data_IF_102174042963
#
_entry.id   IF_102174042963
#
_cell.length_a   1.000
_cell.length_b   1.000
_cell.length_c   1.000
_cell.angle_alpha   90.00
_cell.angle_beta   90.00
_cell.angle_gamma   90.00
#
_symmetry.space_group_name_H-M   'P 1'
#
loop_
_entity.id
_entity.type
_entity.pdbx_description
1 polymer ?
#
# COMPACT_ATOMS: atom_id res chain seq x y z
N UNK A 1 -1.46 -8.76 -17.96
CA UNK A 1 -0.65 -9.36 -16.26
C UNK A 1 -1.66 -9.39 -15.20
N UNK A 2 -2.09 -10.19 -14.76
CA UNK A 2 -2.97 -10.33 -13.53
C UNK A 2 -2.55 -10.89 -12.41
N UNK A 3 -2.95 -10.08 -10.74
CA UNK A 3 -1.99 -10.81 -10.03
C UNK A 3 -2.84 -11.91 -9.82
N UNK A 4 -2.32 -12.62 -8.62
CA UNK A 4 -3.25 -14.27 -7.93
C UNK A 4 -3.98 -13.84 -7.51
N UNK A 5 -4.24 -12.37 -6.58
CA UNK A 5 -5.37 -11.79 -6.12
C UNK A 5 -6.28 -10.90 -6.83
N UNK A 6 -6.40 -10.86 -8.11
CA UNK A 6 -7.37 -10.32 -8.98
C UNK A 6 -8.40 -10.58 -9.22
N UNK A 7 -9.50 -10.16 -8.72
CA UNK A 7 -11.01 -11.53 -8.56
C UNK A 7 -11.75 -10.64 -9.77
N UNK A 8 -11.65 -8.85 -9.70
CA UNK A 8 -12.66 -8.08 -10.80
C UNK A 8 -11.71 -7.27 -11.49
N UNK A 9 -12.43 -7.28 -13.13
CA UNK A 9 -12.01 -6.88 -13.64
C UNK A 9 -12.06 -5.00 -13.85
N UNK A 10 -11.38 -4.19 -13.80
CA UNK A 10 -11.54 -2.94 -13.20
C UNK A 10 -10.28 -1.97 -13.42
N UNK A 11 -9.05 -2.30 -13.01
CA UNK A 11 -8.33 -1.55 -12.82
C UNK A 11 -7.16 -1.04 -13.79
N UNK A 12 -7.38 0.13 -14.50
CA UNK A 12 -6.27 0.73 -15.48
C UNK A 12 -5.13 0.17 -15.87
N UNK A 13 -4.41 -0.02 -14.27
CA UNK A 13 -2.99 -0.06 -13.97
C UNK A 13 -2.86 -1.11 -13.38
N UNK A 14 -2.02 -2.30 -13.34
CA UNK A 14 -1.91 -3.37 -12.49
C UNK A 14 -1.10 -3.12 -11.10
N UNK A 15 -1.94 -4.01 -10.40
CA UNK A 15 -1.17 -3.41 -8.59
C UNK A 15 0.39 -4.70 -8.68
N UNK A 16 1.51 -3.74 -9.14
CA UNK A 16 2.44 -4.58 -9.68
C UNK A 16 3.10 -5.30 -8.38
N UNK A 17 2.65 -4.91 -7.20
CA UNK A 17 3.55 -5.47 -6.26
C UNK A 17 3.07 -6.74 -5.60
N UNK A 18 1.93 -6.92 -6.24
CA UNK A 18 1.16 -8.36 -6.19
C UNK A 18 1.50 -9.30 -6.81
N UNK A 19 2.28 -8.36 -7.83
CA UNK A 19 3.10 -9.84 -9.24
C UNK A 19 4.37 -10.51 -8.58
N UNK A 20 5.01 -10.40 -7.10
CA UNK A 20 5.99 -10.80 -6.18
C UNK A 20 5.36 -11.83 -5.71
N UNK A 21 4.00 -12.58 -5.98
CA UNK A 21 3.46 -13.42 -5.04
C UNK A 21 3.18 -14.65 -5.84
N UNK A 22 3.73 -15.70 -5.50
CA UNK A 22 2.86 -17.17 -6.37
C UNK A 22 2.15 -17.73 -5.60
N UNK A 23 1.75 -18.92 -6.17
CA UNK A 23 0.90 -19.87 -5.31
C UNK A 23 1.88 -20.32 -4.38
N UNK A 24 3.53 -20.86 -4.99
CA UNK A 24 4.04 -21.35 -3.30
C UNK A 24 4.34 -20.46 -2.59
N UNK A 25 4.70 -19.43 -2.39
CA UNK A 25 4.65 -18.40 -1.60
C UNK A 25 3.83 -18.53 -1.09
N UNK A 26 1.87 -17.78 -1.13
CA UNK A 26 1.07 -18.22 -0.97
C UNK A 26 1.01 -19.16 0.15
N UNK A 27 1.09 -20.45 -0.43
CA UNK A 27 0.76 -21.79 0.38
C UNK A 27 2.11 -21.69 1.87
N UNK A 28 3.25 -21.16 1.33
CA UNK A 28 3.98 -21.06 2.68
C UNK A 28 3.74 -20.16 3.59
N UNK A 29 2.73 -19.09 3.54
CA UNK A 29 2.41 -17.99 4.23
C UNK A 29 1.28 -18.58 5.08
N UNK A 30 0.49 -19.35 4.09
CA UNK A 30 -0.86 -19.89 4.84
C UNK A 30 -0.09 -21.06 5.76
N UNK A 31 0.60 -21.60 5.13
CA UNK A 31 1.33 -22.97 6.32
C UNK A 31 2.03 -22.24 7.68
N UNK A 32 2.29 -21.15 7.34
CA UNK A 32 2.96 -20.21 8.31
C UNK A 32 1.98 -19.22 9.79
N UNK A 33 0.55 -19.82 9.33
CA UNK A 33 -0.19 -19.37 9.89
C UNK A 33 -0.93 -18.06 9.93
N UNK A 34 0.03 -17.21 8.81
CA UNK A 34 -0.24 -15.56 7.95
C UNK A 34 -1.66 -16.05 7.16
N UNK A 35 -2.82 -14.98 7.61
CA UNK A 35 -4.21 -14.95 6.99
C UNK A 35 -4.13 -14.03 5.80
N UNK A 36 -4.45 -13.83 5.03
CA UNK A 36 -4.64 -13.22 3.96
C UNK A 36 -6.03 -12.32 3.77
N UNK A 37 -6.24 -10.87 3.21
CA UNK A 37 -7.26 -10.69 2.72
C UNK A 37 -7.54 -9.65 1.55
N UNK A 38 -8.80 -9.88 1.12
CA UNK A 38 -8.49 -8.73 -0.46
C UNK A 38 -9.87 -7.71 -0.53
N UNK A 39 -9.03 -6.86 -1.03
CA UNK A 39 -10.38 -5.22 -1.70
C UNK A 39 -9.89 -5.17 -2.33
N UNK A 40 -10.49 -4.48 -2.87
CA UNK A 40 -10.73 -3.70 -4.29
C UNK A 40 -10.36 -2.35 -4.35
N UNK A 41 -9.70 -1.60 -5.35
CA UNK A 41 -9.58 -0.44 -5.89
C UNK A 41 -9.01 -0.17 -7.35
N UNK A 42 -10.46 0.67 -7.34
CA UNK A 42 -10.21 1.14 -9.06
C UNK A 42 -9.43 2.36 -9.65
N UNK A 43 -7.89 2.10 -9.85
CA UNK A 43 -6.96 3.22 -10.00
C UNK A 43 -7.30 3.61 -11.38
N UNK A 44 -7.63 4.76 -11.16
CA UNK A 44 -7.54 5.40 -12.55
C UNK A 44 -6.18 6.37 -13.02
N UNK A 45 -6.11 6.60 -14.53
CA UNK A 45 -5.15 7.63 -15.11
C UNK A 45 -4.66 8.13 -14.16
N UNK A 46 -5.20 9.21 -12.96
CA UNK A 46 -4.51 10.16 -12.37
C UNK A 46 -3.21 9.61 -11.23
N UNK A 47 -3.58 9.07 -10.99
CA UNK A 47 -2.55 8.03 -9.80
C UNK A 47 -1.07 7.93 -10.20
N UNK A 48 -0.72 8.08 -11.12
CA UNK A 48 0.74 8.10 -11.69
C UNK A 48 1.50 9.08 -12.13
N UNK A 49 0.46 10.30 -11.55
CA UNK A 49 0.94 11.89 -11.60
C UNK A 49 1.99 12.36 -11.42
N UNK A 50 2.73 13.34 -11.56
CA UNK A 50 3.83 14.07 -10.76
C UNK A 50 2.93 14.78 -9.77
N UNK A 51 3.80 14.93 -8.88
CA UNK A 51 3.25 16.04 -8.14
C UNK A 51 3.40 17.52 -8.73
N UNK A 52 2.42 18.44 -9.17
CA UNK A 52 2.91 19.51 -9.90
C UNK A 52 2.23 20.66 -8.55
N UNK A 53 1.65 20.52 -7.99
CA UNK A 53 1.33 21.54 -7.06
C UNK A 53 2.99 22.60 -6.12
N UNK A 54 3.14 24.22 -6.00
CA UNK A 54 4.22 24.47 -5.52
C UNK A 54 4.26 24.23 -3.93
N UNK A 55 3.41 23.66 -3.26
CA UNK A 55 3.62 22.93 -1.66
C UNK A 55 3.09 21.65 -2.17
N UNK A 56 3.24 20.51 -1.67
CA UNK A 56 3.05 19.40 -1.21
C UNK A 56 1.46 19.26 -0.79
N UNK A 57 1.26 19.88 0.19
CA UNK A 57 -0.64 19.67 0.52
C UNK A 57 -1.21 20.64 -0.08
N UNK A 58 -0.72 21.55 -1.17
CA UNK A 58 -1.77 22.11 -2.42
C UNK A 58 -1.99 20.73 -3.20
N UNK A 59 -1.89 19.45 -3.41
CA UNK A 59 -1.25 18.56 -4.62
C UNK A 59 -2.82 18.57 -4.36
N UNK A 60 -3.81 18.10 -5.27
CA UNK A 60 -5.10 17.37 -5.51
C UNK A 60 -4.69 16.23 -5.45
N UNK A 61 -5.03 15.24 -5.20
CA UNK A 61 -5.27 13.62 -5.84
C UNK A 61 -6.40 13.32 -6.46
N UNK A 62 -6.04 12.80 -7.79
CA UNK A 62 -7.81 12.28 -8.62
C UNK A 62 -8.31 10.83 -7.62
N UNK A 63 -9.76 11.34 -7.63
CA UNK A 63 -10.15 10.59 -6.86
C UNK A 63 -10.27 8.59 -7.76
N UNK A 64 -10.24 7.79 -6.98
CA UNK A 64 -10.03 6.50 -7.18
C UNK A 64 -11.55 5.79 -6.41
N UNK A 65 -11.74 4.99 -7.04
CA UNK A 65 -13.09 4.29 -6.76
C UNK A 65 -12.65 3.09 -5.67
N UNK A 66 -13.03 2.64 -4.67
CA UNK A 66 -12.77 1.74 -3.90
C UNK A 66 -14.14 0.82 -3.20
N UNK A 67 -13.41 -0.45 -2.69
CA UNK A 67 -14.30 -1.00 -1.41
C UNK A 67 -13.58 -2.41 -1.05
N UNK A 68 -13.71 -1.68 0.88
CA UNK A 68 -13.47 -3.06 1.10
C UNK A 68 -15.07 -3.81 2.14
N UNK A 69 -14.91 -4.52 2.07
CA UNK A 69 -16.00 -5.83 1.91
C UNK A 69 -15.56 -5.93 3.97
N UNK A 70 -17.16 -5.91 4.76
CA UNK A 70 -17.34 -6.45 5.97
C UNK A 70 -16.16 -7.67 6.56
N UNK A 71 -15.97 -8.47 5.44
CA UNK A 71 -14.98 -9.83 5.59
C UNK A 71 -13.51 -8.99 5.93
N UNK A 72 -12.98 -7.96 5.86
CA UNK A 72 -11.66 -7.34 5.57
C UNK A 72 -11.35 -6.78 6.68
N UNK A 73 -13.21 -5.89 7.29
CA UNK A 73 -12.86 -5.08 8.42
C UNK A 73 -12.25 -6.24 9.35
N UNK A 74 -13.71 -7.43 9.30
CA UNK A 74 -13.31 -8.25 10.43
C UNK A 74 -12.02 -8.96 10.77
N UNK A 75 -11.38 -9.45 9.51
CA UNK A 75 -10.16 -10.07 9.55
C UNK A 75 -9.27 -9.01 9.98
N UNK A 76 -8.95 -7.52 9.65
CA UNK A 76 -8.13 -7.07 10.11
C UNK A 76 -8.27 -6.70 11.92
N UNK A 77 -9.65 -6.50 12.67
CA UNK A 77 -9.89 -6.85 13.45
C UNK A 77 -9.90 -7.97 14.51
N UNK A 78 -9.97 -8.92 13.91
CA UNK A 78 -9.15 -10.16 14.34
C UNK A 78 -7.81 -10.42 14.57
N UNK A 79 -6.90 -9.76 13.57
CA UNK A 79 -5.92 -9.57 13.22
C UNK A 79 -4.80 -8.54 14.70
N UNK A 80 -5.91 -7.60 14.91
CA UNK A 80 -5.28 -6.86 16.05
C UNK A 80 -6.00 -7.59 17.51
N UNK A 81 -6.91 -7.98 17.92
CA UNK A 81 -7.45 -8.48 18.71
C UNK A 81 -5.94 -9.54 19.12
N UNK A 82 -5.41 -10.64 18.32
CA UNK A 82 -4.44 -11.08 18.69
C UNK A 82 -2.97 -10.70 18.22
N UNK A 83 -3.49 -9.59 18.65
CA UNK A 83 -1.69 -8.95 18.71
C UNK A 83 -0.74 -8.97 17.28
N UNK A 84 -1.28 -9.45 16.50
CA UNK A 84 -0.81 -9.42 14.96
C UNK A 84 -0.95 -8.28 14.38
N UNK A 85 -0.15 -8.47 12.87
CA UNK A 85 -0.26 -6.80 11.93
C UNK A 85 -0.47 -7.29 10.59
N UNK A 86 -1.16 -5.85 10.64
CA UNK A 86 -1.48 -5.54 8.71
C UNK A 86 -0.40 -5.15 7.79
N UNK A 87 -0.44 -6.01 7.21
CA UNK A 87 0.83 -5.46 6.07
C UNK A 87 0.49 -5.92 4.90
N UNK A 88 -0.08 -4.58 3.98
CA UNK A 88 -0.97 -4.22 3.15
C UNK A 88 0.43 -4.38 1.98
N UNK A 89 0.00 -5.05 0.84
CA UNK A 89 0.40 -6.04 -0.52
C UNK A 89 -0.05 -4.33 -1.63
N UNK A 90 1.16 -3.70 -1.57
CA UNK A 90 0.93 -2.42 -2.46
C UNK A 90 0.07 -1.16 -2.00
N UNK A 91 1.05 0.30 -2.41
CA UNK A 91 0.33 1.28 -1.74
C UNK A 91 -1.09 1.80 -2.52
N UNK A 92 -1.72 1.55 -3.21
CA UNK A 92 -3.34 1.29 -3.50
C UNK A 92 -3.78 0.54 -2.09
N UNK A 93 -3.51 -0.84 -1.67
CA UNK A 93 -3.89 -1.34 -0.49
C UNK A 93 -4.04 -0.43 0.46
N UNK A 94 -3.01 0.39 0.46
CA UNK A 94 -2.59 1.57 1.67
C UNK A 94 -3.78 2.47 2.09
N UNK A 95 -3.97 2.88 0.67
CA UNK A 95 -4.85 4.24 0.41
C UNK A 95 -6.09 3.51 0.61
N UNK A 96 -6.55 2.26 0.13
CA UNK A 96 -8.27 2.40 0.46
C UNK A 96 -8.39 1.92 1.77
N UNK A 97 -7.40 1.18 2.96
CA UNK A 97 -7.45 0.67 4.21
C UNK A 97 -7.58 2.14 5.22
N UNK A 98 -6.68 2.91 4.69
CA UNK A 98 -6.39 4.40 4.82
C UNK A 98 -8.02 5.48 5.21
N UNK A 99 -8.06 5.50 3.97
CA UNK A 99 -9.70 5.92 3.78
C UNK A 99 -10.80 5.20 4.29
N UNK A 100 -11.02 3.64 4.44
CA UNK A 100 -11.95 3.46 4.89
C UNK A 100 -11.83 3.38 6.61
N UNK A 101 -10.46 4.32 7.26
CA UNK A 101 -10.94 4.27 8.23
C UNK A 101 -10.78 6.03 8.83
N UNK A 102 -10.93 7.21 8.01
CA UNK A 102 -11.21 7.76 8.23
C UNK A 102 -11.65 8.31 9.25
N UNK A 103 -12.82 7.66 9.54
CA UNK A 103 -13.60 7.39 10.92
C UNK A 103 -12.66 7.48 12.32
N UNK A 104 -11.61 7.39 12.35
CA UNK A 104 -11.41 6.71 13.62
C UNK A 104 -10.88 5.29 13.97
N UNK A 105 -11.84 4.40 12.85
CA UNK A 105 -11.77 2.89 13.09
C UNK A 105 -11.67 2.28 11.67
N UNK A 106 -11.53 1.31 10.96
CA UNK A 106 -11.72 0.34 9.82
C UNK A 106 -13.02 -0.08 9.82
N UNK A 107 -14.13 0.17 9.31
CA UNK A 107 -15.10 0.48 8.45
C UNK A 107 -15.33 -0.18 7.58
N UNK A 108 -16.68 -1.10 6.54
CA UNK A 108 -16.53 -1.24 5.63
C UNK A 108 -17.22 -0.35 4.94
N UNK A 109 -16.48 0.16 3.60
CA UNK A 109 -16.65 1.27 2.69
C UNK A 109 -16.87 0.89 1.60
N UNK A 110 -17.39 2.02 0.70
CA UNK A 110 -17.63 1.79 -1.06
C UNK A 110 -17.87 2.94 -1.55
N UNK A 111 -16.34 3.35 -2.05
CA UNK A 111 -16.84 4.80 -2.70
C UNK A 111 -15.54 5.55 -3.34
N UNK A 112 -15.35 6.61 -3.32
CA UNK A 112 -14.59 7.78 -4.14
C UNK A 112 -13.36 7.93 -2.86
N UNK A 113 -12.31 7.85 -2.73
CA UNK A 113 -11.05 8.31 -2.45
C UNK A 113 -10.64 9.21 -2.85
N UNK A 114 -9.79 10.59 -2.35
CA UNK A 114 -8.89 11.68 -2.90
C UNK A 114 -7.80 11.24 -1.69
N UNK A 115 -7.84 10.71 -0.82
CA UNK A 115 -7.32 10.39 0.46
C UNK A 115 -4.98 10.76 -0.19
N UNK A 116 -4.84 11.56 0.35
CA UNK A 116 -3.51 12.22 -0.15
C UNK A 116 -2.50 11.56 1.28
N UNK A 117 -1.95 10.62 0.84
CA UNK A 117 -0.95 9.98 2.14
C UNK A 117 0.28 10.43 1.84
N UNK A 118 0.85 11.37 2.64
CA UNK A 118 2.40 12.29 2.77
C UNK A 118 3.16 12.18 4.23
N UNK A 119 4.28 12.56 4.32
CA UNK A 119 4.89 12.64 6.08
C UNK A 119 4.24 13.22 6.70
N UNK A 120 3.89 12.96 7.81
CA UNK A 120 2.70 13.32 8.98
C UNK A 120 1.40 13.21 9.11
N UNK A 121 1.06 11.87 8.21
CA UNK A 121 -0.07 11.25 7.95
C UNK A 121 0.06 10.20 9.04
N UNK A 122 -0.92 10.11 10.66
CA UNK A 122 -0.90 9.20 11.50
C UNK A 122 -1.56 7.93 10.19
N UNK A 123 -0.89 6.49 10.66
CA UNK A 123 -1.73 5.52 9.72
C UNK A 123 -2.64 4.33 11.24
N UNK A 124 -3.76 4.33 10.77
CA UNK A 124 -4.58 3.84 11.53
C UNK A 124 -4.59 2.07 11.70
N UNK A 125 -4.53 1.64 10.34
CA UNK A 125 -4.77 0.37 9.77
C UNK A 125 -3.58 -0.78 9.74
N UNK A 126 -2.42 0.20 8.81
CA UNK A 126 -1.54 -0.35 8.23
C UNK A 126 -0.65 -0.24 8.99
N UNK A 127 0.45 -1.60 9.17
CA UNK A 127 1.34 -2.10 10.18
C UNK A 127 3.16 -1.75 9.11
N UNK A 128 2.75 -2.15 8.29
CA UNK A 128 3.82 -2.70 7.23
C UNK A 128 4.04 -3.39 5.76
N UNK A 129 4.08 -2.28 5.15
CA UNK A 129 4.15 -2.57 3.37
C UNK A 129 5.11 -3.13 2.41
N UNK A 130 4.24 -3.79 1.88
CA UNK A 130 5.11 -4.63 0.80
C UNK A 130 5.13 -3.71 -1.12
N UNK A 131 5.77 -3.13 -1.36
CA UNK A 131 5.59 -1.91 -2.50
C UNK A 131 6.97 -2.25 -3.25
N UNK A 132 6.77 -1.55 -4.81
CA UNK A 132 7.84 -1.62 -5.23
C UNK A 132 9.01 -0.62 -5.05
N UNK A 133 10.08 -0.52 -5.91
CA UNK A 133 10.57 1.33 -5.83
C UNK A 133 10.09 2.01 -6.86
N UNK A 134 9.65 3.44 -5.89
CA UNK A 134 8.87 4.54 -7.04
C UNK A 134 9.59 5.37 -7.58
N UNK A 135 9.22 5.96 -8.52
CA UNK A 135 10.04 7.66 -9.31
C UNK A 135 10.31 8.34 -7.59
N UNK A 136 11.26 9.14 -7.88
CA UNK A 136 12.09 10.48 -7.22
C UNK A 136 11.18 11.48 -7.24
N UNK A 137 10.14 12.13 -6.30
CA UNK A 137 9.64 12.95 -6.64
C UNK A 137 8.01 12.58 -6.83
N UNK A 138 7.74 11.59 -6.89
CA UNK A 138 6.04 10.52 -7.13
C UNK A 138 5.25 10.94 -5.93
N UNK A 139 4.23 10.89 -5.90
CA UNK A 139 3.55 10.80 -4.46
C UNK A 139 3.26 9.49 -3.80
N UNK A 140 3.85 8.62 -4.69
CA UNK A 140 4.19 7.14 -4.06
C UNK A 140 5.39 7.20 -2.82
N UNK A 141 6.33 8.03 -3.08
CA UNK A 141 7.61 7.75 -2.85
C UNK A 141 7.52 8.76 -1.44
N UNK A 142 6.58 9.75 -1.49
CA UNK A 142 6.08 10.61 0.16
C UNK A 142 4.96 9.39 0.46
N UNK A 143 4.32 8.76 0.23
CA UNK A 143 3.53 7.80 1.20
C UNK A 143 4.31 6.63 1.95
N UNK A 144 5.33 6.04 1.35
CA UNK A 144 6.34 4.98 1.84
C UNK A 144 7.34 6.10 2.53
N UNK A 145 7.65 7.23 2.63
CA UNK A 145 7.99 7.87 3.47
C UNK A 145 7.16 8.31 4.87
N UNK A 146 6.08 8.40 4.84
CA UNK A 146 5.56 8.95 5.72
C UNK A 146 5.37 7.29 6.30
N UNK A 147 5.55 6.15 6.04
CA UNK A 147 5.39 4.86 6.62
C UNK A 147 6.44 4.74 7.59
N UNK A 148 7.73 4.72 6.82
CA UNK A 148 8.93 4.11 7.08
C UNK A 148 9.96 5.78 7.51
N UNK A 149 9.36 7.00 7.54
CA UNK A 149 10.57 7.90 7.73
C UNK A 149 11.22 8.38 6.52
N UNK A 150 10.97 9.50 6.47
CA UNK A 150 12.30 10.00 4.68
C UNK A 150 13.07 9.92 4.90
N UNK A 151 14.19 9.77 5.57
CA UNK A 151 15.56 9.73 5.77
C UNK A 151 15.68 8.06 5.64
N UNK A 152 15.19 6.81 6.19
CA UNK A 152 15.08 5.53 6.46
C UNK A 152 14.90 5.24 4.59
N UNK A 153 13.88 6.03 4.21
CA UNK A 153 13.13 5.72 2.87
C UNK A 153 14.48 6.25 1.57
N UNK A 154 15.31 7.57 1.64
CA UNK A 154 16.13 7.93 1.10
C UNK A 154 17.16 6.98 1.41
N UNK A 155 17.93 6.36 2.56
CA UNK A 155 19.13 5.53 2.91
C UNK A 155 18.76 4.29 1.85
N UNK A 156 16.84 3.43 2.00
CA UNK A 156 17.05 2.57 1.31
C UNK A 156 17.09 2.54 -0.46
N UNK A 157 16.81 3.72 -1.03
CA UNK A 157 16.88 3.51 -2.23
C UNK A 157 18.42 3.71 -2.78
N UNK A 158 18.86 4.52 -2.21
CA UNK A 158 20.54 4.71 -1.89
C UNK A 158 21.28 3.37 -2.03
N UNK A 159 21.02 2.79 -1.67
CA UNK A 159 21.30 1.57 -1.15
C UNK A 159 21.04 0.32 -2.62
N UNK A 160 19.61 0.74 -2.40
CA UNK A 160 19.03 -0.12 -3.44
C UNK A 160 20.10 0.17 -5.29
N UNK A 161 20.11 1.61 -5.39
CA UNK A 161 20.79 2.28 -6.42
C UNK A 161 21.96 1.58 -6.32
N UNK A 162 22.85 1.66 -4.95
CA UNK A 162 24.29 1.40 -5.32
C UNK A 162 24.48 -0.12 -5.47
N UNK A 163 23.45 -1.02 -5.65
CA UNK A 163 23.15 -2.78 -5.43
C UNK A 163 23.15 -3.10 -6.70
N UNK A 164 21.84 -2.18 -7.60
CA UNK A 164 21.77 -2.24 -9.08
C UNK A 164 20.52 -2.90 -8.73
N UNK A 165 19.83 -2.64 -7.89
CA UNK A 165 17.74 -3.05 -8.02
C UNK A 165 17.38 -2.62 -8.70
N UNK A 166 16.29 -3.39 -9.44
CA UNK A 166 15.66 -2.81 -10.56
C UNK A 166 14.48 -1.97 -9.95
N UNK A 167 13.82 -0.99 -10.39
CA UNK A 167 13.01 -0.07 -10.09
C UNK A 167 12.00 -0.02 -10.58
N UNK A 168 10.62 0.72 -10.42
CA UNK A 168 9.08 0.22 -11.24
C UNK A 168 8.52 -0.73 -10.92
N UNK A 169 7.42 -0.75 -11.56
CA UNK A 169 6.84 -2.03 -11.36
C UNK A 169 6.94 -3.40 -11.92
N UNK A 170 7.71 -3.34 -12.51
CA UNK A 170 8.25 -4.91 -13.26
C UNK A 170 9.78 -5.36 -12.23
N UNK A 171 10.12 -3.76 -11.97
CA UNK A 171 11.29 -4.09 -10.70
C UNK A 171 11.55 -5.17 -9.41
N UNK A 172 12.39 -4.66 -8.65
CA UNK A 172 12.04 -5.58 -7.14
C UNK A 172 11.29 -4.35 -6.31
N UNK A 173 11.07 -5.57 -5.19
CA UNK A 173 10.33 -5.47 -4.19
C UNK A 173 11.01 -4.62 -2.76
N UNK A 174 10.18 -3.89 -1.57
CA UNK A 174 10.32 -3.74 -0.96
C UNK A 174 9.41 -4.25 0.52
N UNK A 175 9.97 -4.76 1.69
CA UNK A 175 9.14 -4.94 2.48
C UNK A 175 9.55 -3.96 3.47
N UNK A 176 8.49 -2.70 4.10
CA UNK A 176 8.94 -2.50 5.40
C UNK A 176 7.64 -2.62 6.26
N UNK A 177 8.59 -3.24 7.77
CA UNK A 177 7.94 -3.61 8.55
C UNK A 177 8.11 -2.61 9.71
N UNK A 178 6.74 -2.27 10.14
CA UNK A 178 6.61 -1.74 11.85
C UNK A 178 7.74 -1.49 12.55
N UNK A 179 8.28 -0.18 12.41
CA UNK A 179 8.90 0.20 13.82
C UNK A 179 9.45 -0.75 14.91
N UNK A 180 9.80 -1.67 15.83
CA UNK A 180 9.92 -2.11 16.93
C UNK A 180 9.98 -0.99 17.63
N UNK A 181 8.96 -0.57 18.98
CA UNK A 181 8.53 0.50 19.96
C UNK A 181 10.21 -0.54 20.93
N UNK A 182 11.16 0.27 21.12
CA UNK A 182 12.30 -0.64 21.97
C UNK A 182 11.94 0.06 23.12
#
# INVERSE_FOLDING_TARGET
YQTVFAAKPGAVAAPTAGLHFDEPLLDDLRSAGIETATLTLHVGAGTFQPVRSETVSGHQMHAEWLSVSESVCEAVAATRARGGRVIAVGTTVVRSLEAAAQAGQLAPYEGETEIFIYPGFEFQVVDGLITNFHLPGSTLVMLVSALAGREHILAAYRHAVAKEYRFFSYGDAMLILPQVST
#
